data_IF_979613788109
#
_entry.id   IF_979613788109
#
_cell.length_a   1.000
_cell.length_b   1.000
_cell.length_c   1.000
_cell.angle_alpha   90.00
_cell.angle_beta   90.00
_cell.angle_gamma   90.00
#
_symmetry.space_group_name_H-M   'P 1'
#
loop_
_entity.id
_entity.type
_entity.pdbx_description
1 polymer ?
#
# COMPACT_ATOMS: atom_id res chain seq x y z
N UNK A 1 3.39 5.03 -8.17
CA UNK A 1 4.74 4.20 -7.05
C UNK A 1 4.75 3.19 -7.17
N UNK A 2 6.51 3.04 -7.07
CA UNK A 2 6.94 1.66 -7.44
C UNK A 2 7.40 0.95 -6.30
N UNK A 3 6.99 -0.31 -5.67
CA UNK A 3 7.59 -1.11 -4.61
C UNK A 3 8.74 -2.11 -5.00
N UNK A 4 9.59 -2.06 -4.30
CA UNK A 4 10.56 -2.98 -3.97
C UNK A 4 10.99 -3.72 -3.20
N UNK A 5 10.27 -4.83 -3.46
CA UNK A 5 10.73 -6.34 -2.71
C UNK A 5 12.10 -6.61 -2.76
N UNK A 6 12.49 -7.70 -1.46
CA UNK A 6 13.61 -8.10 -1.04
C UNK A 6 13.59 -9.27 -1.93
N UNK A 7 14.82 -9.82 -2.29
CA UNK A 7 14.89 -11.42 -2.81
C UNK A 7 14.52 -12.48 -1.71
N UNK A 8 13.37 -12.78 -2.06
CA UNK A 8 12.73 -13.85 -1.22
C UNK A 8 12.83 -14.83 -1.42
N UNK A 9 12.92 -15.97 -0.33
CA UNK A 9 13.68 -17.26 -0.92
C UNK A 9 11.52 -18.34 -1.01
N UNK A 10 12.21 -19.10 -1.46
CA UNK A 10 10.79 -20.47 -1.82
C UNK A 10 10.13 -20.47 -0.20
N UNK A 11 11.03 -20.83 0.72
CA UNK A 11 10.74 -21.09 1.88
C UNK A 11 9.54 -19.97 2.50
N UNK A 12 10.00 -18.24 2.56
CA UNK A 12 9.36 -17.53 2.67
C UNK A 12 8.25 -17.10 2.09
N UNK A 13 8.13 -17.51 0.78
CA UNK A 13 6.61 -17.44 -0.24
C UNK A 13 5.99 -18.63 0.45
N UNK A 14 6.50 -20.09 0.37
CA UNK A 14 5.29 -20.72 0.59
C UNK A 14 4.66 -20.24 2.27
N UNK A 15 5.43 -19.95 3.23
CA UNK A 15 5.61 -19.62 4.63
C UNK A 15 4.18 -18.53 4.42
N UNK A 16 4.33 -17.25 3.67
CA UNK A 16 3.47 -16.26 3.48
C UNK A 16 2.26 -16.70 2.67
N UNK A 17 2.13 -17.43 2.02
CA UNK A 17 1.30 -18.01 1.14
C UNK A 17 0.36 -19.13 2.23
N UNK A 18 0.89 -19.52 2.87
CA UNK A 18 0.10 -20.90 3.97
C UNK A 18 -0.53 -19.92 4.87
N UNK A 19 -0.80 -18.53 5.16
CA UNK A 19 -1.33 -17.93 5.76
C UNK A 19 -2.77 -17.36 5.17
N UNK A 20 -2.78 -17.02 4.03
CA UNK A 20 -3.78 -16.69 3.09
C UNK A 20 -4.15 -14.92 2.99
N UNK A 21 -3.64 -14.71 3.58
CA UNK A 21 -3.28 -13.44 3.45
C UNK A 21 -2.74 -12.56 1.98
N UNK A 22 -2.20 -13.51 1.40
CA UNK A 22 -1.81 -12.84 0.07
C UNK A 22 -3.34 -12.96 -0.70
N UNK A 23 -4.24 -13.61 -0.45
CA UNK A 23 -4.84 -14.41 -1.66
C UNK A 23 -5.94 -13.48 -1.66
N UNK A 24 -6.48 -12.36 -0.61
CA UNK A 24 -7.09 -11.42 -0.51
C UNK A 24 -6.78 -10.26 -0.78
N UNK A 25 -5.95 -9.81 -1.85
CA UNK A 25 -5.37 -8.55 -1.94
C UNK A 25 -4.95 -8.57 -2.97
N UNK A 26 -4.41 -7.23 -3.72
CA UNK A 26 -4.07 -6.70 -5.10
C UNK A 26 -2.77 -6.96 -4.86
N UNK A 27 -2.05 -7.81 -5.91
CA UNK A 27 -0.58 -7.65 -5.96
C UNK A 27 -0.23 -8.69 -4.85
N UNK A 28 -1.34 -10.03 -4.70
CA UNK A 28 -0.18 -10.87 -3.20
C UNK A 28 0.34 -10.52 -2.21
N UNK A 29 0.36 -9.00 -1.85
CA UNK A 29 0.98 -8.57 -0.64
C UNK A 29 0.35 -7.90 -0.11
N UNK A 30 0.54 -7.01 1.77
CA UNK A 30 -0.21 -5.56 2.00
C UNK A 30 0.93 -5.05 2.80
N UNK A 31 1.15 -3.98 2.31
CA UNK A 31 2.33 -3.31 3.00
C UNK A 31 2.02 -3.32 4.34
N UNK A 32 1.35 -3.20 4.97
CA UNK A 32 1.06 -2.96 6.90
C UNK A 32 0.54 -4.29 7.39
N UNK A 33 0.71 -5.31 6.48
CA UNK A 33 0.60 -6.45 6.99
C UNK A 33 1.41 -7.55 7.15
N UNK A 34 1.32 -8.92 6.71
CA UNK A 34 2.64 -9.77 6.98
C UNK A 34 3.48 -9.83 5.55
N UNK A 35 3.20 -8.73 4.73
CA UNK A 35 3.82 -9.22 3.47
C UNK A 35 4.60 -7.85 3.81
N UNK A 36 4.29 -7.22 4.69
CA UNK A 36 5.03 -5.70 4.57
C UNK A 36 6.89 -5.98 5.17
N UNK A 37 6.90 -6.87 5.94
CA UNK A 37 8.68 -6.85 5.92
C UNK A 37 9.82 -7.45 5.27
N UNK A 38 8.99 -7.76 4.01
CA UNK A 38 9.65 -7.91 2.30
C UNK A 38 9.55 -6.20 1.36
N UNK A 39 9.12 -5.42 1.62
CA UNK A 39 9.01 -4.13 1.22
C UNK A 39 10.32 -3.71 1.71
N UNK A 40 11.12 -3.68 0.86
CA UNK A 40 12.65 -2.97 1.06
C UNK A 40 12.17 -1.52 1.00
N UNK A 41 11.65 -0.80 -0.08
CA UNK A 41 11.26 0.50 -0.44
C UNK A 41 10.47 0.60 -1.43
N UNK A 42 9.67 2.04 -0.92
CA UNK A 42 8.75 2.53 -1.87
C UNK A 42 9.15 3.74 -2.66
N UNK A 43 9.16 3.76 -4.11
CA UNK A 43 9.20 5.00 -4.46
C UNK A 43 8.22 5.91 -5.41
N UNK A 44 7.94 6.92 -4.56
CA UNK A 44 6.66 7.67 -4.81
C UNK A 44 5.88 7.65 -3.89
N UNK A 45 4.43 7.81 -3.63
CA UNK A 45 3.44 7.80 -2.83
C UNK A 45 2.97 6.73 -1.46
N UNK A 46 3.25 6.25 -0.50
CA UNK A 46 2.78 4.90 -0.05
C UNK A 46 1.42 4.79 0.43
N UNK A 47 0.42 6.19 0.30
CA UNK A 47 -0.76 6.36 0.77
C UNK A 47 -1.52 5.11 -0.66
N UNK A 48 -0.93 5.68 -1.81
CA UNK A 48 -1.21 4.76 -3.19
C UNK A 48 -1.00 2.96 -3.00
N UNK A 49 -0.13 2.75 -2.83
CA UNK A 49 0.26 1.43 -2.06
C UNK A 49 -0.97 1.13 -1.53
N UNK A 50 -1.44 1.95 -0.46
CA UNK A 50 -2.66 1.45 0.51
C UNK A 50 -3.93 0.74 -0.33
N UNK A 51 -4.04 1.85 -1.23
CA UNK A 51 -5.26 2.01 -2.39
C UNK A 51 -5.67 3.59 -2.81
N UNK A 52 -5.31 4.37 -1.97
CA UNK A 52 -5.57 5.64 -2.40
C UNK A 52 -4.61 6.71 -1.95
N UNK A 53 -4.12 7.61 -3.13
CA UNK A 53 -3.19 8.60 -2.95
C UNK A 53 -3.96 10.11 -2.14
N UNK A 54 -3.10 10.14 -0.57
CA UNK A 54 -3.83 11.47 -0.24
C UNK A 54 -4.11 12.60 -0.40
N UNK A 55 -2.47 13.06 -1.28
CA UNK A 55 -1.84 13.95 -1.14
C UNK A 55 -2.54 14.34 -2.87
N UNK A 56 -2.72 13.59 -3.80
CA UNK A 56 -3.53 13.62 -4.93
C UNK A 56 -5.64 13.62 -4.54
N UNK A 57 -5.92 13.15 -3.65
CA UNK A 57 -7.18 13.32 -3.08
C UNK A 57 -7.55 14.81 -2.33
N UNK A 58 -6.42 15.19 -1.61
CA UNK A 58 -6.44 16.74 -1.13
C UNK A 58 -6.37 17.69 -2.39
N UNK A 59 -5.47 17.28 -3.06
CA UNK A 59 -5.93 18.37 -4.65
C UNK A 59 -6.82 18.30 -5.23
N UNK A 60 -7.71 17.36 -5.71
CA UNK A 60 -8.74 17.11 -6.31
C UNK A 60 -9.48 17.49 -5.39
N UNK A 61 -10.38 17.45 -3.99
CA UNK A 61 -10.99 17.94 -3.58
C UNK A 61 -10.54 19.65 -3.50
N UNK A 62 -9.26 20.13 -3.52
CA UNK A 62 -9.41 21.70 -3.40
C UNK A 62 -10.22 21.92 -5.02
N UNK A 63 -9.91 21.25 -6.01
CA UNK A 63 -10.49 21.85 -7.18
C UNK A 63 -11.55 21.81 -6.91
N UNK A 64 -12.75 21.26 -6.40
CA UNK A 64 -14.08 20.63 -6.08
C UNK A 64 -14.71 22.03 -5.06
N UNK A 65 -13.38 22.89 -4.81
CA UNK A 65 -13.85 23.70 -3.85
C UNK A 65 -14.49 22.97 -2.13
N UNK A 66 -13.74 21.71 -1.81
CA UNK A 66 -13.48 21.03 -0.46
C UNK A 66 -12.16 21.35 0.10
N UNK A 67 -12.21 21.75 1.03
CA UNK A 67 -10.63 21.77 1.83
C UNK A 67 -10.69 20.60 3.11
N UNK A 68 -9.61 19.56 2.84
CA UNK A 68 -9.06 18.42 3.15
C UNK A 68 -9.59 18.55 5.13
N UNK A 69 -9.24 19.58 5.17
CA UNK A 69 -9.05 19.62 6.67
C UNK A 69 -11.12 20.08 7.33
N UNK A 70 -11.59 20.73 6.45
CA UNK A 70 -13.40 20.20 6.96
C UNK A 70 -13.86 19.26 6.90
N UNK A 71 -13.41 18.20 6.74
CA UNK A 71 -13.56 16.66 6.55
C UNK A 71 -13.17 16.20 7.87
N UNK A 72 -12.65 17.14 9.09
CA UNK A 72 -12.16 16.43 10.27
C UNK A 72 -13.25 16.06 11.27
N UNK A 73 -14.23 16.58 10.61
CA UNK A 73 -15.72 16.97 12.28
C UNK A 73 -16.70 16.01 11.57
#
# INVERSE_FOLDING_TARGET
TTVHFADLTDSEIDAYVATGEPLNVAGAFTVDGLGGPFVERIEGDHHNVVGVSLPVLRHLLGECGVLIQDLWN
#
